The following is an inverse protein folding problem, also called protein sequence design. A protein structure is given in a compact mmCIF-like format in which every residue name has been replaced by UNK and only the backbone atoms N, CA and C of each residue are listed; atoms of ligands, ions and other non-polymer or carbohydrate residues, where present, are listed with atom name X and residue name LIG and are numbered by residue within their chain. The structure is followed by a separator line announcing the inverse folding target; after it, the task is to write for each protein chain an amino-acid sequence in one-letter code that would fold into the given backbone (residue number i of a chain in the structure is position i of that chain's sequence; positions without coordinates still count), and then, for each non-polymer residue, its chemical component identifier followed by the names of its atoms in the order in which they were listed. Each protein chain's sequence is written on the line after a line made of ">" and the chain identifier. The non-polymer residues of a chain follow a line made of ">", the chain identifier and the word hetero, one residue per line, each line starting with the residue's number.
data_IF_056296204546
#
_entry.id   IF_056296204546
#
_cell.length_a   1.000
_cell.length_b   1.000
_cell.length_c   1.000
_cell.angle_alpha   90.00
_cell.angle_beta   90.00
_cell.angle_gamma   90.00
#
_symmetry.space_group_name_H-M   'P 1'
#
loop_
_entity.id
_entity.type
_entity.pdbx_description
1 polymer ?
#
# COMPACT_ATOMS: atom_id res chain seq x y z
N UNK A 1 -19.07 -19.26 11.95
CA UNK A 1 -18.58 -19.16 11.07
C UNK A 1 -17.20 -18.50 12.45
N UNK A 2 -16.13 -18.62 11.60
CA UNK A 2 -15.19 -17.90 12.79
C UNK A 2 -14.43 -17.04 11.25
N UNK A 3 -14.48 -16.06 11.36
CA UNK A 3 -13.77 -14.77 10.64
C UNK A 3 -12.33 -14.61 11.07
N UNK A 4 -11.74 -14.26 10.16
CA UNK A 4 -9.62 -13.44 10.76
C UNK A 4 -9.94 -12.43 10.24
N UNK A 5 -8.35 -11.69 10.37
CA UNK A 5 -8.42 -10.79 9.32
C UNK A 5 -8.07 -10.53 7.84
N UNK A 6 -8.54 -9.72 7.09
CA UNK A 6 -8.25 -9.59 5.77
C UNK A 6 -6.94 -9.56 4.94
N UNK A 7 -5.84 -9.33 6.30
CA UNK A 7 -4.28 -9.03 5.70
C UNK A 7 -4.35 -10.35 5.30
N UNK A 8 -4.63 -11.35 5.71
CA UNK A 8 -3.98 -13.02 5.85
C UNK A 8 -4.46 -13.31 4.67
N UNK A 9 -5.13 -12.60 3.85
CA UNK A 9 -5.55 -13.35 2.14
C UNK A 9 -5.30 -12.07 1.41
N UNK A 10 -5.69 -11.08 1.51
CA UNK A 10 -5.64 -9.62 1.06
C UNK A 10 -4.92 -8.30 1.52
N UNK A 11 -3.81 -8.10 1.71
CA UNK A 11 -3.15 -7.19 2.23
C UNK A 11 -3.67 -5.86 1.66
N UNK A 12 -3.29 -5.92 0.52
CA UNK A 12 -3.97 -5.06 -0.74
C UNK A 12 -5.42 -5.00 -1.36
N UNK A 13 -6.39 -5.07 -1.12
CA UNK A 13 -7.93 -5.04 -1.44
C UNK A 13 -7.83 -4.85 -2.96
N UNK A 14 -7.04 -3.88 -3.54
CA UNK A 14 -7.46 -3.04 -4.74
C UNK A 14 -7.65 -3.88 -6.20
N UNK A 15 -7.04 -5.21 -6.45
CA UNK A 15 -7.31 -6.01 -7.47
C UNK A 15 -9.19 -6.57 -7.11
N UNK A 16 -9.28 -6.80 -5.75
CA UNK A 16 -10.42 -7.77 -5.13
C UNK A 16 -11.70 -6.35 -5.51
N UNK A 17 -11.20 -5.07 -5.15
CA UNK A 17 -12.09 -3.96 -5.16
C UNK A 17 -12.76 -4.06 -6.56
N UNK A 18 -11.85 -3.63 -7.49
CA UNK A 18 -11.81 -3.60 -9.22
C UNK A 18 -12.42 -5.11 -9.48
N UNK A 19 -12.33 -5.87 -9.83
CA UNK A 19 -13.11 -7.13 -9.88
C UNK A 19 -14.86 -7.06 -9.52
N UNK A 20 -14.93 -6.70 -8.05
CA UNK A 20 -16.23 -6.94 -7.85
C UNK A 20 -16.98 -5.36 -8.71
N UNK A 21 -16.24 -4.23 -8.77
CA UNK A 21 -16.67 -3.23 -9.44
C UNK A 21 -17.36 -3.63 -10.92
N UNK A 22 -16.59 -4.73 -11.91
CA UNK A 22 -16.48 -5.18 -12.95
C UNK A 22 -17.96 -6.26 -12.79
N UNK A 23 -18.22 -6.95 -11.65
CA UNK A 23 -19.03 -8.06 -11.15
C UNK A 23 -20.39 -7.14 -11.30
N UNK A 24 -19.99 -6.04 -11.02
CA UNK A 24 -21.53 -4.68 -11.18
C UNK A 24 -21.96 -4.15 -12.35
N UNK A 25 -21.46 -4.76 -12.99
CA UNK A 25 -21.38 -4.40 -14.35
C UNK A 25 -20.81 -2.73 -15.14
N UNK A 26 -20.16 -2.15 -13.68
CA UNK A 26 -19.66 -0.78 -14.18
C UNK A 26 -18.42 -1.51 -15.59
N UNK A 27 -18.33 -0.49 -16.64
CA UNK A 27 -17.67 -0.53 -17.39
C UNK A 27 -16.46 -0.17 -17.65
N UNK A 28 -15.31 -1.41 -17.79
CA UNK A 28 -14.22 -0.77 -17.36
C UNK A 28 -13.38 0.35 -17.55
N UNK A 29 -13.54 0.85 -18.75
CA UNK A 29 -12.98 2.56 -18.54
C UNK A 29 -13.46 3.61 -18.12
N UNK A 30 -14.68 3.41 -17.32
CA UNK A 30 -14.54 4.30 -16.60
C UNK A 30 -14.21 4.26 -14.92
N UNK A 31 -13.97 3.27 -14.73
CA UNK A 31 -12.83 2.60 -13.68
C UNK A 31 -11.94 3.78 -13.29
N UNK A 32 -11.48 4.49 -12.52
CA UNK A 32 -10.43 4.67 -11.94
C UNK A 32 -9.98 4.18 -10.49
N UNK A 33 -8.90 3.93 -9.89
CA UNK A 33 -8.43 3.11 -8.46
C UNK A 33 -7.03 4.48 -7.80
N UNK A 34 -7.97 4.70 -6.45
CA UNK A 34 -6.50 5.06 -6.09
C UNK A 34 -6.62 4.47 -4.42
N UNK A 35 -5.28 3.49 -4.39
CA UNK A 35 -5.00 3.10 -3.32
C UNK A 35 -4.22 3.26 -2.38
N UNK A 36 -4.53 3.59 -1.19
CA UNK A 36 -3.75 4.53 0.05
C UNK A 36 -3.08 2.61 1.08
N UNK A 37 -2.23 3.25 0.80
CA UNK A 37 -1.44 2.05 1.81
C UNK A 37 -1.24 2.73 2.91
N UNK A 38 -1.03 1.37 4.13
CA UNK A 38 -0.51 2.27 5.71
C UNK A 38 1.09 2.48 6.21
N UNK A 39 1.82 2.69 4.78
CA UNK A 39 3.13 2.82 5.33
C UNK A 39 4.11 1.83 5.22
N UNK A 40 5.20 1.94 4.83
CA UNK A 40 6.02 0.82 4.35
C UNK A 40 7.77 1.15 4.59
N UNK A 41 8.13 -0.11 5.62
CA UNK A 41 9.65 0.49 6.35
C UNK A 41 10.40 -0.15 5.46
N UNK A 42 11.27 0.33 4.42
CA UNK A 42 12.51 0.23 3.61
C UNK A 42 13.62 0.04 4.90
N UNK A 43 14.21 -1.24 4.80
CA UNK A 43 15.10 -1.94 5.01
C UNK A 43 16.35 -1.23 4.86
N UNK A 44 17.48 -1.06 5.36
CA UNK A 44 19.10 -0.48 5.44
C UNK A 44 19.33 -1.54 3.76
N UNK A 45 20.05 -1.75 3.34
CA UNK A 45 20.26 -2.07 2.33
C UNK A 45 21.42 -3.11 2.47
N UNK A 46 22.50 -2.06 3.60
CA UNK A 46 23.31 -2.18 4.18
C UNK A 46 23.24 -3.44 5.46
N UNK A 47 22.33 -3.98 5.91
CA UNK A 47 22.07 -4.51 6.95
C UNK A 47 20.68 -5.30 6.60
N UNK A 48 20.28 -5.61 5.22
CA UNK A 48 18.69 -6.60 5.07
C UNK A 48 18.48 -7.84 5.89
N UNK A 49 19.49 -8.19 6.71
CA UNK A 49 19.28 -9.47 7.70
C UNK A 49 18.74 -9.21 9.29
N UNK A 50 18.89 -7.42 9.43
CA UNK A 50 18.47 -6.90 10.60
C UNK A 50 16.86 -7.02 10.95
N UNK A 51 16.27 -6.71 9.63
CA UNK A 51 14.88 -5.92 9.90
C UNK A 51 14.25 -7.22 8.24
N UNK A 52 14.61 -8.41 8.23
CA UNK A 52 14.09 -9.07 8.11
C UNK A 52 12.93 -10.14 8.52
N UNK A 53 13.47 -9.86 10.62
CA UNK A 53 12.76 -10.52 11.21
C UNK A 53 11.46 -9.80 11.86
N UNK A 54 11.59 -8.58 11.15
CA UNK A 54 11.27 -7.16 12.38
C UNK A 54 10.04 -6.30 11.77
N UNK A 55 9.08 -7.14 10.31
CA UNK A 55 7.89 -6.86 10.36
C UNK A 55 7.01 -8.02 10.96
N UNK A 56 6.55 -7.93 12.07
CA UNK A 56 4.52 -8.26 12.08
C UNK A 56 4.60 -9.90 11.95
N UNK A 57 4.35 -10.66 12.49
CA UNK A 57 4.03 -12.29 12.23
C UNK A 57 5.20 -12.76 11.93
N UNK A 58 5.53 -13.95 12.82
CA UNK A 58 6.38 -14.88 12.83
C UNK A 58 7.09 -15.21 11.26
N UNK A 59 8.30 -14.98 11.20
CA UNK A 59 9.65 -15.47 10.13
C UNK A 59 9.24 -15.75 8.84
N UNK A 60 8.29 -15.90 8.22
CA UNK A 60 8.10 -16.76 6.65
C UNK A 60 6.48 -15.87 6.28
N UNK A 61 5.88 -14.77 7.18
CA UNK A 61 4.86 -14.33 6.40
C UNK A 61 5.16 -12.95 6.04
N UNK A 62 5.69 -12.25 6.23
CA UNK A 62 6.10 -11.12 5.80
C UNK A 62 6.74 -10.75 4.17
N UNK A 63 7.44 -11.60 4.26
CA UNK A 63 7.72 -12.02 2.82
C UNK A 63 6.63 -12.08 1.65
N UNK A 64 5.50 -13.02 2.16
CA UNK A 64 4.35 -13.03 1.31
C UNK A 64 3.34 -12.25 1.47
N UNK A 65 2.93 -11.40 2.55
CA UNK A 65 2.29 -9.82 2.66
C UNK A 65 2.85 -8.88 1.69
N UNK A 66 3.89 -8.56 1.62
CA UNK A 66 4.86 -7.71 0.76
C UNK A 66 4.80 -8.13 -0.64
N UNK A 67 4.93 -9.52 -1.16
CA UNK A 67 4.99 -9.99 -2.15
C UNK A 67 3.19 -9.60 -2.85
N UNK A 68 2.28 -9.99 -1.61
CA UNK A 68 0.76 -9.95 -2.41
C UNK A 68 0.52 -8.51 -2.53
N UNK A 69 0.96 -7.23 -2.10
CA UNK A 69 0.99 -6.44 -2.33
C UNK A 69 1.46 -5.58 -3.79
N UNK A 70 2.86 -5.69 -3.79
CA UNK A 70 3.38 -6.00 -4.99
C UNK A 70 2.58 -6.34 -6.25
N UNK A 71 2.38 -7.50 -5.88
CA UNK A 71 1.71 -7.94 -6.94
C UNK A 71 0.27 -7.57 -7.19
N UNK A 72 -0.39 -7.26 -6.27
CA UNK A 72 -1.72 -6.24 -6.96
C UNK A 72 -1.16 -5.20 -7.36
N UNK A 73 -0.15 -4.22 -6.84
CA UNK A 73 0.08 -2.73 -7.30
C UNK A 73 0.43 -3.26 -8.84
N UNK A 74 1.37 -4.41 -9.39
CA UNK A 74 1.79 -4.34 -10.92
C UNK A 74 0.79 -5.24 -11.86
N UNK A 75 -0.42 -5.86 -11.23
CA UNK A 75 -1.58 -6.39 -11.45
C UNK A 75 -2.12 -5.02 -12.31
N UNK A 76 -2.67 -3.74 -11.16
CA UNK A 76 -3.35 -3.04 -11.41
C UNK A 76 -2.63 -1.89 -12.36
N UNK A 77 -1.34 -1.88 -12.27
CA UNK A 77 -0.90 -0.80 -13.84
C UNK A 77 -0.71 -1.22 -14.73
N UNK A 78 -0.61 -2.65 -15.03
CA UNK A 78 -0.96 -2.65 -16.52
C UNK A 78 -2.49 -2.89 -16.75
N UNK A 79 -3.24 -3.31 -15.83
CA UNK A 79 -4.86 -2.93 -16.52
C UNK A 79 -5.46 -1.59 -16.12
N UNK A 80 -5.06 -0.42 -15.36
CA UNK A 80 -5.35 0.78 -15.55
C UNK A 80 -4.60 1.57 -16.12
N UNK A 81 -3.55 1.30 -15.81
CA UNK A 81 -1.87 2.48 -16.35
C UNK A 81 -2.53 3.52 -15.60
N UNK A 82 -2.26 5.04 -16.11
CA UNK A 82 -2.73 6.28 -15.38
C UNK A 82 -4.00 5.92 -14.69
N UNK A 83 -5.09 5.36 -15.05
CA UNK A 83 -6.01 5.39 -13.66
C UNK A 83 -5.97 4.55 -12.92
N UNK A 84 -5.04 3.94 -12.37
CA UNK A 84 -4.52 3.42 -11.38
C UNK A 84 -3.42 4.83 -10.28
N UNK A 85 -3.56 4.96 -9.31
CA UNK A 85 -2.57 5.56 -8.45
C UNK A 85 -2.92 4.46 -7.35
N UNK A 86 -0.76 4.26 -6.63
CA UNK A 86 -0.73 3.45 -4.90
C UNK A 86 -0.38 5.18 -4.45
N UNK A 87 -0.90 5.65 -3.51
CA UNK A 87 -0.11 6.24 -2.41
C UNK A 87 0.15 5.64 -1.39
N UNK A 88 1.74 5.84 -1.23
CA UNK A 88 2.50 4.48 -0.11
C UNK A 88 3.58 5.70 0.15
N UNK A 89 3.46 5.81 1.72
CA UNK A 89 4.52 6.23 2.97
C UNK A 89 5.53 5.32 2.50
N UNK A 90 7.02 5.64 2.71
CA UNK A 90 8.20 5.23 3.08
C UNK A 90 8.66 5.41 4.35
N UNK A 91 8.68 4.80 5.81
CA UNK A 91 9.27 5.00 6.79
C UNK A 91 10.49 4.51 6.96
N UNK A 92 11.69 5.08 7.67
CA UNK A 92 12.64 5.32 7.85
C UNK A 92 12.80 4.47 8.94
N UNK A 93 12.11 4.23 9.66
CA UNK A 93 12.33 3.34 10.92
C UNK A 93 10.73 2.69 10.80
N UNK A 94 11.00 1.17 11.88
CA UNK A 94 9.99 0.19 11.50
C UNK A 94 8.91 0.88 12.23
N UNK A 95 7.31 0.70 12.59
CA UNK A 95 6.40 1.06 13.48
C UNK A 95 5.80 -0.12 13.36
N UNK A 96 5.28 -0.52 14.74
CA UNK A 96 4.02 -1.32 15.03
C UNK A 96 2.49 -1.28 14.53
N UNK A 97 2.15 -2.36 14.15
CA UNK A 97 0.56 -2.22 14.15
C UNK A 97 -0.21 -1.97 15.55
N UNK A 98 0.26 -2.16 16.55
CA UNK A 98 -0.04 -2.06 17.71
C UNK A 98 0.35 -0.50 18.40
N UNK A 99 1.58 0.04 18.18
CA UNK A 99 2.10 1.57 18.22
C UNK A 99 0.87 2.57 18.46
N UNK A 100 0.74 3.18 19.41
CA UNK A 100 0.49 3.96 19.18
C UNK A 100 1.02 5.63 20.07
N UNK A 101 1.98 5.31 20.55
CA UNK A 101 3.12 6.36 20.96
C UNK A 101 3.50 7.37 19.57
N UNK A 102 3.00 6.34 18.20
CA UNK A 102 4.15 6.94 17.01
C UNK A 102 2.89 7.74 16.19
N UNK A 103 1.85 7.84 16.89
CA UNK A 103 0.37 8.45 15.42
C UNK A 103 0.85 10.07 15.20
N UNK A 104 1.23 10.52 15.96
CA UNK A 104 1.39 12.21 15.78
C UNK A 104 2.68 12.36 15.20
N UNK A 105 3.41 11.26 14.95
CA UNK A 105 4.46 11.53 13.78
C UNK A 105 4.08 10.66 12.44
N UNK A 106 3.11 9.59 12.47
CA UNK A 106 2.47 9.53 11.57
C UNK A 106 1.75 10.54 10.77
N UNK A 107 0.95 11.26 11.42
CA UNK A 107 0.20 12.21 10.91
C UNK A 107 1.46 12.92 10.19
N UNK A 108 2.16 13.64 11.13
CA UNK A 108 2.95 14.39 10.42
C UNK A 108 3.39 13.92 8.90
N UNK A 109 3.76 12.42 9.01
CA UNK A 109 4.14 12.18 7.46
C UNK A 109 3.12 12.04 6.39
N UNK A 110 2.12 11.66 6.97
CA UNK A 110 0.81 11.68 6.27
C UNK A 110 0.96 12.62 5.53
N UNK A 111 1.04 14.53 6.47
CA UNK A 111 0.84 15.68 5.67
C UNK A 111 1.95 15.97 4.70
N UNK A 112 3.21 15.90 5.21
CA UNK A 112 4.45 15.54 4.68
C UNK A 112 4.47 14.90 2.64
N UNK A 113 3.69 13.56 2.94
CA UNK A 113 3.76 12.28 2.04
C UNK A 113 2.51 13.30 1.09
N UNK A 114 1.59 14.27 1.57
CA UNK A 114 -0.01 15.23 0.66
C UNK A 114 1.36 16.38 0.26
N UNK A 115 1.90 16.47 0.57
CA UNK A 115 2.43 17.93 -0.03
C UNK A 115 3.58 17.93 -1.21
N UNK A 116 4.54 16.67 -0.06
CA UNK A 116 4.89 16.09 -2.04
C UNK A 116 4.55 15.50 -2.61
N UNK A 117 2.96 15.18 -2.98
CA UNK A 117 2.91 14.55 -4.12
C UNK A 117 1.92 16.36 -4.77
N UNK A 118 1.88 16.81 -4.17
CA UNK A 118 1.18 18.32 -4.56
C UNK A 118 2.18 18.71 -5.26
N UNK A 119 3.30 18.98 -4.74
CA UNK A 119 4.71 19.73 -5.49
C UNK A 119 5.22 19.23 -6.48
N UNK A 120 4.63 17.65 -6.98
CA UNK A 120 5.03 16.75 -7.91
C UNK A 120 4.47 16.86 -8.85
N UNK A 121 5.30 17.24 -10.40
CA UNK A 121 4.87 17.40 -11.96
C UNK A 121 5.04 16.19 -11.84
N UNK A 122 4.84 15.08 -11.55
CA UNK A 122 4.95 13.77 -11.84
C UNK A 122 3.72 13.00 -11.08
N UNK A 123 2.91 14.10 -10.29
CA UNK A 123 2.01 12.96 -9.80
C UNK A 123 1.02 13.20 -10.82
N UNK A 124 0.58 12.15 -11.78
CA UNK A 124 -0.71 12.17 -12.40
C UNK A 124 -2.21 13.26 -12.02
N UNK A 125 -2.56 13.17 -10.62
CA UNK A 125 -3.87 14.38 -10.40
C UNK A 125 -3.79 15.74 -10.61
N UNK A 126 -2.26 16.12 -10.52
CA UNK A 126 -1.61 17.55 -10.77
C UNK A 126 -2.03 17.96 -12.05
N UNK A 127 -2.64 16.61 -13.25
CA UNK A 127 -2.11 16.78 -14.73
C UNK A 127 -3.69 16.96 -15.09
N UNK A 128 -4.69 16.09 -14.20
CA UNK A 128 -6.33 16.30 -15.04
C UNK A 128 -7.00 17.80 -14.49
#
# INVERSE_FOLDING_TARGET
>A
KTFIDGGIHLNNPTSTTYNEAIRYSVPQKKISVLSLGTGYYLPDPQNPDQYRNLLFWKQNLPKLISAQEDNADQEMYNKLKNRYQRWQVFFKEPVGLDEHECISSLLELGYQYIEELDCSDENPINKL
#
